data_IF_300696017173
#
_entry.id   IF_300696017173
#
_cell.length_a   1.000
_cell.length_b   1.000
_cell.length_c   1.000
_cell.angle_alpha   90.00
_cell.angle_beta   90.00
_cell.angle_gamma   90.00
#
_symmetry.space_group_name_H-M   'P 1'
#
loop_
_entity.id
_entity.type
_entity.pdbx_description
1 polymer ?
#
# COMPACT_ATOMS: atom_id res chain seq x y z
N UNK A 1 1.72 11.05 22.59
CA UNK A 1 1.81 12.31 21.88
C UNK A 1 0.70 13.31 21.39
N UNK A 2 0.86 14.40 21.49
CA UNK A 2 0.00 15.24 20.78
C UNK A 2 0.33 15.55 19.32
N UNK A 3 -0.32 14.86 18.34
CA UNK A 3 -0.01 15.04 17.16
C UNK A 3 0.12 16.59 16.81
N UNK A 4 1.14 16.99 15.87
CA UNK A 4 1.81 18.87 16.06
C UNK A 4 0.67 19.02 14.88
N UNK A 5 0.35 20.57 14.67
CA UNK A 5 -0.94 21.27 13.99
C UNK A 5 -0.47 20.63 12.88
N UNK A 6 1.16 20.91 12.29
CA UNK A 6 1.61 20.25 11.26
C UNK A 6 1.27 18.85 10.16
N UNK A 7 0.80 17.98 11.44
CA UNK A 7 0.95 16.74 11.34
C UNK A 7 -0.65 16.79 10.93
N UNK A 8 -1.37 17.69 11.40
CA UNK A 8 -2.79 17.53 11.34
C UNK A 8 -3.16 17.81 10.25
N UNK A 9 -2.30 19.53 9.72
CA UNK A 9 -2.41 19.40 8.38
C UNK A 9 -2.83 18.49 6.85
N UNK A 10 -1.62 17.96 7.73
CA UNK A 10 -0.90 16.67 6.66
C UNK A 10 -1.76 15.37 6.44
N UNK A 11 -2.20 15.16 7.60
CA UNK A 11 -3.65 14.43 7.68
C UNK A 11 -5.24 14.88 7.12
N UNK A 12 -5.18 16.01 7.42
CA UNK A 12 -6.61 16.20 6.48
C UNK A 12 -6.51 16.60 5.90
N UNK A 13 -5.50 17.31 4.92
CA UNK A 13 -5.00 17.60 3.33
C UNK A 13 -5.53 16.15 2.62
N UNK A 14 -4.09 15.28 2.99
CA UNK A 14 -4.51 14.01 2.38
C UNK A 14 -5.54 13.50 2.26
N UNK A 15 -6.68 12.81 3.50
CA UNK A 15 -7.66 12.68 3.38
C UNK A 15 -8.82 13.65 2.63
N UNK A 16 -8.54 14.83 2.14
CA UNK A 16 -9.52 16.04 1.48
C UNK A 16 -9.15 15.57 -0.01
N UNK A 17 -7.96 15.25 -0.39
CA UNK A 17 -7.28 15.27 -1.71
C UNK A 17 -8.21 13.80 -2.09
N UNK A 18 -8.01 13.06 -1.29
CA UNK A 18 -8.45 11.32 -1.79
C UNK A 18 -9.98 11.68 -1.94
N UNK A 19 -10.80 12.03 -0.94
CA UNK A 19 -12.54 12.14 -1.16
C UNK A 19 -12.71 13.29 -2.35
N UNK A 20 -12.27 14.11 -2.55
CA UNK A 20 -13.07 15.56 -3.51
C UNK A 20 -11.55 15.60 -4.44
N UNK A 21 -10.60 15.66 -4.57
CA UNK A 21 -9.67 15.83 -5.44
C UNK A 21 -8.91 17.03 -4.96
N UNK A 22 -7.64 17.41 -5.31
CA UNK A 22 -6.75 18.61 -5.07
C UNK A 22 -7.32 19.46 -5.73
N UNK A 23 -7.80 19.95 -6.40
CA UNK A 23 -8.11 21.49 -6.89
C UNK A 23 -9.21 21.80 -6.15
N UNK A 24 -10.09 21.07 -5.91
CA UNK A 24 -11.65 21.06 -5.45
C UNK A 24 -11.77 20.99 -3.37
N UNK A 25 -10.28 21.18 -3.46
CA UNK A 25 -9.42 21.03 -1.62
C UNK A 25 -9.15 22.60 -1.80
N UNK A 26 -10.10 23.30 -1.22
CA UNK A 26 -9.47 24.87 -0.51
C UNK A 26 -8.80 25.03 0.88
N UNK A 27 -7.73 25.73 0.83
CA UNK A 27 -6.65 25.77 2.45
C UNK A 27 -8.02 26.18 3.36
N UNK A 28 -8.99 27.18 2.92
CA UNK A 28 -9.70 27.19 4.37
C UNK A 28 -10.61 25.83 4.70
N UNK A 29 -10.93 25.15 3.82
CA UNK A 29 -11.47 23.77 4.52
C UNK A 29 -10.30 22.62 5.58
N UNK A 30 -8.68 22.37 4.66
CA UNK A 30 -7.68 22.13 5.08
C UNK A 30 -7.75 22.90 6.69
N UNK A 31 -7.08 23.93 7.18
CA UNK A 31 -7.57 24.40 8.05
C UNK A 31 -8.91 23.86 9.21
N UNK A 32 -9.93 24.02 8.48
CA UNK A 32 -11.09 24.06 9.07
C UNK A 32 -11.11 22.57 9.71
N UNK A 33 -11.11 21.18 8.54
CA UNK A 33 -10.69 20.45 9.46
C UNK A 33 -9.36 20.22 10.14
N UNK A 34 -8.39 20.39 10.33
CA UNK A 34 -7.08 20.45 10.99
C UNK A 34 -7.13 21.10 12.68
N UNK A 35 -8.54 21.88 12.10
CA UNK A 35 -9.29 22.32 14.01
C UNK A 35 -8.48 24.37 13.91
N UNK A 36 -8.03 24.87 12.87
CA UNK A 36 -7.64 25.68 12.74
C UNK A 36 -9.06 27.00 12.03
N UNK A 37 -8.73 28.11 12.34
CA UNK A 37 -9.77 28.98 12.08
C UNK A 37 -9.61 29.09 10.05
N UNK A 38 -10.60 28.81 9.47
CA UNK A 38 -10.82 28.94 7.90
C UNK A 38 -10.17 29.75 7.64
N UNK A 39 -9.88 30.43 6.74
CA UNK A 39 -8.87 31.43 6.18
C UNK A 39 -8.14 31.96 7.18
N UNK A 40 -7.05 31.75 8.22
CA UNK A 40 -6.71 32.28 9.02
C UNK A 40 -5.05 32.37 8.81
N UNK A 41 -4.49 31.74 7.55
CA UNK A 41 -3.43 31.87 7.19
C UNK A 41 -2.34 30.62 7.92
N UNK A 42 -3.37 29.84 8.89
CA UNK A 42 -2.41 28.77 9.78
C UNK A 42 -1.79 28.00 9.37
N UNK A 43 -2.18 27.57 8.11
CA UNK A 43 -1.54 26.76 6.85
C UNK A 43 -0.35 27.85 6.28
N UNK A 44 -0.22 28.77 5.90
CA UNK A 44 0.83 29.08 5.55
C UNK A 44 2.53 29.38 6.59
N UNK A 45 1.77 29.13 7.79
CA UNK A 45 2.78 29.35 8.40
C UNK A 45 3.68 28.13 8.88
N UNK A 46 3.00 26.77 8.33
CA UNK A 46 3.40 25.70 8.09
C UNK A 46 4.07 25.01 6.71
N UNK A 47 3.59 25.69 5.62
CA UNK A 47 3.56 25.48 4.05
C UNK A 47 3.23 26.34 3.68
N UNK A 48 4.23 26.63 2.63
CA UNK A 48 4.19 27.87 1.90
C UNK A 48 3.33 28.11 0.51
N UNK A 49 2.64 26.81 0.31
CA UNK A 49 1.61 26.36 -0.62
C UNK A 49 0.92 25.20 -0.15
N UNK A 50 -0.20 25.28 -0.87
CA UNK A 50 -1.33 23.45 -0.92
C UNK A 50 -0.22 22.56 -1.82
N UNK A 51 0.48 22.67 -2.26
CA UNK A 51 1.72 22.09 -3.08
C UNK A 51 2.28 21.49 -2.58
N UNK A 52 3.24 22.23 -1.74
CA UNK A 52 3.99 22.02 -0.38
C UNK A 52 3.18 20.99 0.30
N UNK A 53 2.08 21.19 0.86
CA UNK A 53 1.62 20.13 1.77
C UNK A 53 1.80 19.39 0.88
N UNK A 54 1.11 18.82 0.03
CA UNK A 54 0.58 17.73 -1.00
C UNK A 54 1.98 16.68 -0.78
N UNK A 55 3.36 17.82 -1.41
CA UNK A 55 4.36 17.28 -1.51
C UNK A 55 4.75 16.16 -0.09
N UNK A 56 5.39 17.21 1.16
CA UNK A 56 4.76 16.48 2.24
C UNK A 56 4.20 15.64 2.55
N UNK A 57 2.90 15.50 2.21
CA UNK A 57 1.80 14.52 2.70
C UNK A 57 1.69 12.87 1.88
N UNK A 58 3.00 13.33 0.96
CA UNK A 58 3.41 12.10 -0.38
C UNK A 58 4.73 11.88 -0.01
N UNK A 59 5.39 12.21 0.57
CA UNK A 59 6.82 11.88 1.13
C UNK A 59 6.79 11.03 2.39
N UNK A 60 5.92 11.71 3.71
CA UNK A 60 5.64 11.01 4.62
C UNK A 60 4.80 10.06 4.33
N UNK A 61 3.63 9.80 3.22
CA UNK A 61 3.15 8.58 2.62
C UNK A 61 3.83 7.32 2.01
N UNK A 62 4.95 7.62 1.48
CA UNK A 62 6.07 7.14 0.69
C UNK A 62 6.86 6.25 2.30
N UNK A 63 7.61 7.18 3.02
CA UNK A 63 8.30 6.35 3.73
C UNK A 63 7.70 5.77 4.99
N UNK A 64 6.15 5.52 4.85
CA UNK A 64 5.57 5.03 6.14
C UNK A 64 5.47 3.52 5.07
N UNK A 65 4.95 3.50 4.01
CA UNK A 65 4.95 2.71 2.99
C UNK A 65 6.29 1.82 2.99
N UNK A 66 7.82 2.29 2.63
CA UNK A 66 8.68 1.49 3.23
C UNK A 66 9.19 1.02 4.69
N UNK A 67 8.25 1.77 5.51
CA UNK A 67 8.86 1.30 6.84
C UNK A 67 7.98 0.34 7.21
N UNK A 68 6.66 0.28 6.59
CA UNK A 68 5.77 -0.97 6.22
C UNK A 68 6.72 -2.31 5.62
N UNK A 69 6.94 -1.96 4.55
CA UNK A 69 8.13 -3.13 3.74
C UNK A 69 9.05 -3.76 4.51
N UNK A 70 9.40 -2.83 5.69
CA UNK A 70 10.62 -3.05 6.43
C UNK A 70 9.92 -4.22 7.60
N UNK A 71 8.93 -3.83 8.32
CA UNK A 71 8.19 -4.99 9.40
C UNK A 71 8.06 -6.04 8.62
N UNK A 72 7.92 -6.45 7.16
CA UNK A 72 7.25 -7.76 6.40
C UNK A 72 8.98 -9.02 7.45
N UNK A 73 10.00 -8.31 7.15
CA UNK A 73 10.98 -8.91 7.95
C UNK A 73 10.82 -9.60 9.18
N UNK A 74 9.70 -9.18 10.27
CA UNK A 74 9.51 -9.25 11.78
C UNK A 74 8.72 -10.61 11.57
N UNK A 75 7.61 -10.73 10.35
CA UNK A 75 7.13 -12.28 10.64
C UNK A 75 7.62 -13.50 10.03
N UNK A 76 8.97 -13.23 9.87
CA UNK A 76 10.13 -14.72 10.70
C UNK A 76 10.38 -15.26 11.52
N UNK A 77 9.52 -16.86 11.18
CA UNK A 77 9.90 -17.37 12.52
C UNK A 77 8.22 -17.78 13.21
N UNK A 78 7.01 -17.29 12.83
CA UNK A 78 6.24 -18.09 13.38
C UNK A 78 5.82 -19.44 13.13
N UNK A 79 5.26 -20.39 14.12
CA UNK A 79 5.67 -21.61 14.30
C UNK A 79 5.32 -22.63 12.82
N UNK A 80 4.37 -22.25 12.03
CA UNK A 80 3.87 -22.84 11.18
C UNK A 80 3.81 -21.80 9.51
N UNK A 81 3.70 -22.38 8.61
CA UNK A 81 3.90 -21.66 7.52
C UNK A 81 2.66 -21.02 6.63
N UNK A 82 1.32 -21.98 7.05
CA UNK A 82 0.11 -21.25 6.97
C UNK A 82 -0.28 -19.92 7.74
N UNK A 83 -0.22 -20.10 9.34
CA UNK A 83 0.11 -19.14 10.18
C UNK A 83 0.68 -17.61 9.83
N UNK A 84 2.18 -17.92 8.87
CA UNK A 84 2.50 -16.98 8.15
C UNK A 84 1.99 -16.18 7.30
N UNK A 85 1.68 -16.97 6.12
CA UNK A 85 1.24 -16.34 4.97
C UNK A 85 -0.27 -15.96 5.44
N UNK A 86 -1.25 -16.57 6.24
CA UNK A 86 -2.16 -15.59 6.80
C UNK A 86 -1.97 -14.10 7.25
N UNK A 87 -0.81 -14.35 8.35
CA UNK A 87 -0.35 -12.93 8.64
C UNK A 87 0.05 -11.97 7.62
N UNK A 88 1.25 -12.19 6.22
CA UNK A 88 1.13 -11.72 5.67
C UNK A 88 0.23 -11.42 4.14
N UNK A 89 -0.81 -12.09 4.15
CA UNK A 89 -1.29 -11.80 3.25
C UNK A 89 -2.61 -10.36 4.00
N UNK A 90 -3.36 -10.84 5.17
CA UNK A 90 -3.32 -9.50 5.40
C UNK A 90 -2.87 -8.41 5.44
N UNK A 91 -1.46 -8.50 6.12
CA UNK A 91 -0.71 -6.97 6.16
C UNK A 91 -0.35 -6.87 4.73
N UNK A 92 -0.35 -7.67 3.79
CA UNK A 92 0.11 -7.17 2.55
C UNK A 92 -1.48 -6.14 1.73
N UNK A 93 -2.68 -6.98 2.04
CA UNK A 93 -3.90 -5.84 1.58
C UNK A 93 -4.09 -4.69 2.24
N UNK A 94 -3.48 -4.28 3.62
CA UNK A 94 -3.67 -3.32 4.21
C UNK A 94 -2.51 -2.13 3.53
N UNK A 95 -1.53 -2.80 3.03
CA UNK A 95 0.05 -2.11 2.29
C UNK A 95 -0.45 -1.46 1.16
N UNK A 96 -1.62 -2.63 0.32
CA UNK A 96 -2.13 -2.18 -1.20
C UNK A 96 -3.49 -0.96 -0.99
N UNK A 97 -3.86 -0.94 0.56
CA UNK A 97 -4.82 -0.53 0.17
C UNK A 97 -4.47 1.42 1.19
N UNK A 98 -3.54 1.50 1.61
CA UNK A 98 -2.41 2.49 1.35
C UNK A 98 -1.90 2.75 0.53
N UNK A 99 -1.31 1.86 -0.55
CA UNK A 99 -1.01 2.44 -1.70
C UNK A 99 -1.83 2.89 -2.89
N UNK A 100 -3.34 2.41 -3.12
CA UNK A 100 -3.84 2.62 -3.69
C UNK A 100 -5.11 4.25 -3.30
N UNK A 101 -4.84 4.76 -2.16
CA UNK A 101 -5.56 5.95 -1.65
C UNK A 101 -4.15 6.45 -2.35
N UNK A 102 -2.82 6.69 -2.15
CA UNK A 102 -1.99 7.59 -2.30
C UNK A 102 -1.71 7.52 -4.03
N UNK A 103 -2.11 6.44 -4.62
CA UNK A 103 -2.44 6.55 -6.09
C UNK A 103 -3.61 7.51 -6.87
N UNK A 104 -4.57 7.00 -6.22
CA UNK A 104 -6.21 8.13 -6.47
C UNK A 104 -6.12 9.41 -6.47
N UNK A 105 -4.80 9.85 -5.08
CA UNK A 105 -4.51 11.58 -5.10
C UNK A 105 -3.62 11.43 -6.07
N UNK A 106 -2.69 10.94 -6.48
CA UNK A 106 -1.90 11.26 -7.83
C UNK A 106 -2.56 11.62 -9.14
N UNK A 107 -3.79 9.91 -9.40
CA UNK A 107 -3.93 10.01 -10.57
C UNK A 107 -4.91 10.94 -11.02
N UNK A 108 -5.83 11.55 -9.53
CA UNK A 108 -6.66 13.37 -9.49
C UNK A 108 -5.81 13.92 -10.29
N UNK A 109 -4.99 14.58 -10.47
CA UNK A 109 -4.21 15.63 -10.86
C UNK A 109 -2.67 16.24 -11.05
N UNK A 110 -1.96 15.00 -11.70
CA UNK A 110 -0.58 15.23 -12.01
C UNK A 110 -0.27 15.39 -13.59
N UNK A 111 -0.47 16.16 -13.98
CA UNK A 111 0.15 17.16 -15.52
C UNK A 111 1.57 16.64 -15.16
N UNK A 112 2.40 17.52 -14.26
CA UNK A 112 4.23 17.73 -14.49
C UNK A 112 4.60 16.99 -13.63
N UNK A 113 4.20 15.99 -12.75
CA UNK A 113 5.51 15.51 -11.43
C UNK A 113 4.72 14.06 -11.43
N UNK A 114 4.41 13.25 -12.79
CA UNK A 114 4.14 11.90 -12.43
C UNK A 114 5.15 11.04 -12.88
N UNK A 115 6.45 11.43 -12.92
CA UNK A 115 7.65 10.53 -12.86
C UNK A 115 8.61 10.39 -11.96
N UNK A 116 8.81 10.61 -11.04
CA UNK A 116 9.72 10.21 -9.86
C UNK A 116 8.02 9.70 -8.71
N UNK A 117 7.30 9.47 -8.52
CA UNK A 117 6.35 9.11 -7.45
C UNK A 117 5.83 7.91 -8.37
N UNK A 118 5.19 7.95 -9.84
CA UNK A 118 5.43 6.40 -10.16
C UNK A 118 6.63 5.33 -10.05
N UNK A 119 7.57 6.00 -10.23
CA UNK A 119 9.27 5.24 -10.15
C UNK A 119 9.25 5.07 -8.64
N UNK A 120 8.81 5.77 -7.80
CA UNK A 120 9.51 5.63 -6.37
C UNK A 120 7.72 4.24 -5.77
N UNK A 121 6.83 4.42 -6.68
CA UNK A 121 5.41 3.37 -6.20
C UNK A 121 5.86 1.95 -7.36
N UNK A 122 6.25 2.06 -8.39
CA UNK A 122 6.95 0.72 -9.10
C UNK A 122 8.19 0.68 -8.19
N UNK A 123 8.98 0.90 -7.70
CA UNK A 123 10.09 0.22 -6.98
C UNK A 123 9.64 -0.32 -5.88
N UNK A 124 8.58 0.20 -4.76
CA UNK A 124 7.96 -0.56 -3.82
C UNK A 124 7.18 -1.72 -4.07
N UNK A 125 6.21 -1.77 -5.23
CA UNK A 125 5.54 -2.69 -5.65
C UNK A 125 6.78 -4.25 -6.12
N UNK A 126 7.78 -3.59 -6.79
CA UNK A 126 8.60 -4.76 -7.04
C UNK A 126 9.37 -4.59 -5.74
N UNK A 127 9.87 -4.15 -4.97
CA UNK A 127 10.36 -4.57 -3.65
C UNK A 127 9.39 -5.96 -3.06
N UNK A 128 8.28 -5.47 -3.01
CA UNK A 128 7.20 -6.30 -2.61
C UNK A 128 7.26 -7.96 -3.39
N UNK A 129 7.47 -7.63 -4.45
CA UNK A 129 7.92 -9.24 -5.62
C UNK A 129 9.04 -9.90 -4.77
N UNK A 130 10.03 -9.07 -5.22
CA UNK A 130 11.54 -9.47 -4.67
C UNK A 130 11.76 -10.26 -3.26
N UNK A 131 10.45 -9.26 -2.37
CA UNK A 131 10.47 -9.72 -1.33
C UNK A 131 10.14 -11.30 -0.39
N UNK A 132 8.64 -11.51 -1.48
CA UNK A 132 8.20 -12.40 -1.63
C UNK A 132 8.84 -14.35 -2.19
N UNK A 133 9.88 -13.82 -3.64
CA UNK A 133 10.37 -14.61 -3.82
C UNK A 133 11.62 -14.90 -2.93
N UNK A 134 12.18 -14.45 -2.16
CA UNK A 134 13.40 -14.69 -1.20
C UNK A 134 12.31 -15.33 -0.36
N UNK A 135 11.49 -15.16 0.38
CA UNK A 135 10.46 -15.44 1.65
C UNK A 135 9.92 -16.79 1.11
N UNK A 136 9.62 -17.24 -0.20
CA UNK A 136 9.28 -18.89 -0.91
C UNK A 136 10.81 -19.63 -0.99
N UNK A 137 11.91 -18.61 -1.25
CA UNK A 137 12.81 -19.52 -1.76
C UNK A 137 13.41 -20.38 -0.21
N UNK A 138 13.52 -19.80 1.06
CA UNK A 138 13.58 -19.74 2.47
C UNK A 138 13.07 -20.66 2.63
N UNK A 139 11.72 -20.92 2.50
CA UNK A 139 10.24 -21.64 2.42
C UNK A 139 10.66 -22.99 1.87
N UNK A 140 10.87 -23.15 0.68
CA UNK A 140 10.23 -23.80 -0.31
C UNK A 140 11.52 -24.96 -0.73
N UNK A 141 11.74 -25.86 -0.60
CA UNK A 141 12.85 -27.21 -1.07
C UNK A 141 12.97 -27.05 -2.53
N UNK A 142 14.45 -27.38 -3.27
CA UNK A 142 14.80 -27.68 -4.38
C UNK A 142 13.94 -26.52 -5.89
N UNK A 143 13.16 -25.12 -5.17
CA UNK A 143 12.74 -24.26 -6.16
C UNK A 143 14.02 -23.89 -6.42
N UNK A 144 13.97 -23.31 -8.37
CA UNK A 144 14.37 -22.41 -8.62
C UNK A 144 14.26 -20.65 -8.75
N UNK A 145 15.24 -20.10 -8.42
CA UNK A 145 14.86 -18.28 -8.34
C UNK A 145 13.97 -18.17 -9.32
N UNK A 146 14.02 -18.45 -10.28
CA UNK A 146 12.58 -18.36 -11.39
C UNK A 146 11.20 -19.15 -11.49
N UNK A 147 11.73 -19.83 -10.54
CA UNK A 147 9.91 -20.66 -10.15
C UNK A 147 9.31 -20.26 -8.79
N UNK A 148 10.25 -19.52 -7.57
CA UNK A 148 10.11 -18.56 -6.74
C UNK A 148 9.73 -17.56 -7.20
N UNK A 149 9.84 -16.25 -7.81
CA UNK A 149 9.53 -15.16 -8.69
C UNK A 149 8.20 -15.57 -9.18
N UNK A 150 8.13 -16.73 -9.93
CA UNK A 150 6.66 -16.98 -10.32
C UNK A 150 5.55 -16.89 -9.41
N UNK A 151 6.09 -17.87 -8.16
CA UNK A 151 5.20 -18.12 -7.25
C UNK A 151 4.83 -16.58 -6.45
N UNK A 152 5.86 -15.63 -6.59
CA UNK A 152 5.56 -14.39 -5.62
C UNK A 152 4.79 -13.33 -6.82
N UNK A 153 4.87 -13.43 -7.92
CA UNK A 153 4.42 -13.37 -8.83
C UNK A 153 2.49 -13.28 -8.43
N UNK A 154 2.40 -14.54 -8.67
CA UNK A 154 1.01 -15.11 -9.14
C UNK A 154 0.37 -14.63 -7.29
N UNK A 155 0.85 -15.20 -6.23
CA UNK A 155 0.48 -14.53 -5.16
C UNK A 155 0.14 -13.42 -5.00
N UNK A 156 0.81 -12.25 -5.26
CA UNK A 156 0.95 -11.06 -5.12
C UNK A 156 -0.31 -10.15 -5.84
N UNK A 157 -0.31 -10.86 -7.14
CA UNK A 157 -1.06 -10.32 -8.27
C UNK A 157 -2.62 -10.74 -7.55
N UNK A 158 -3.03 -11.67 -7.01
CA UNK A 158 -3.97 -12.65 -6.91
C UNK A 158 -4.48 -11.21 -5.57
N UNK A 159 -3.37 -10.29 -4.46
CA UNK A 159 -4.14 -9.52 -3.13
C UNK A 159 -4.26 -8.32 -4.16
N UNK A 160 -3.47 -7.95 -4.97
CA UNK A 160 -3.56 -7.08 -5.56
C UNK A 160 -5.06 -6.16 -6.85
N UNK A 161 -4.96 -7.49 -7.38
CA UNK A 161 -6.61 -8.11 -8.61
C UNK A 161 -7.78 -7.87 -7.14
N UNK A 162 -7.72 -8.36 -5.77
CA UNK A 162 -8.65 -8.46 -4.97
C UNK A 162 -9.22 -6.82 -4.56
N UNK A 163 -8.16 -5.81 -4.41
CA UNK A 163 -8.20 -4.78 -4.16
C UNK A 163 -8.22 -3.79 -4.85
N UNK A 164 -7.91 -3.69 -5.75
CA UNK A 164 -7.40 -2.46 -6.80
C UNK A 164 -8.75 -2.86 -8.14
N UNK A 165 -9.00 -3.92 -8.24
CA UNK A 165 -10.50 -4.19 -9.26
C UNK A 165 -11.57 -3.26 -9.07
N UNK A 166 -11.99 -3.56 -7.62
CA UNK A 166 -13.43 -3.08 -7.11
C UNK A 166 -13.20 -1.57 -7.04
N UNK A 167 -11.76 -1.07 -6.66
CA UNK A 167 -11.86 0.39 -6.43
C UNK A 167 -11.45 1.21 -8.01
N UNK A 168 -10.77 0.38 -8.45
CA UNK A 168 -10.40 1.60 -9.96
C UNK A 168 -11.53 1.10 -11.10
N UNK A 169 -11.83 -0.23 -10.90
CA UNK A 169 -12.82 -0.78 -12.14
C UNK A 169 -14.18 -0.88 -11.83
N UNK A 170 -14.42 -0.82 -10.62
CA UNK A 170 -15.99 -0.96 -10.25
C UNK A 170 -16.25 -2.48 -10.61
N UNK A 171 -15.74 -3.04 -10.55
CA UNK A 171 -15.41 -4.89 -10.60
C UNK A 171 -15.48 -5.16 -8.89
N UNK A 172 -17.16 -5.54 -8.92
CA UNK A 172 -17.30 -6.04 -7.63
C UNK A 172 -16.41 -7.79 -7.62
N UNK A 173 -15.93 -7.77 -6.35
CA UNK A 173 -15.02 -8.96 -6.24
C UNK A 173 -16.25 -10.09 -6.23
N UNK A 174 -16.05 -11.70 -6.64
CA UNK A 174 -16.58 -12.96 -5.95
C UNK A 174 -16.30 -13.68 -5.25
N UNK A 175 -15.80 -13.08 -4.07
CA UNK A 175 -15.09 -13.15 -2.96
C UNK A 175 -14.77 -11.82 -1.98
N UNK A 176 -16.14 -11.31 -1.75
CA UNK A 176 -15.89 -9.61 -0.88
C UNK A 176 -15.27 -9.90 0.43
N UNK A 177 -15.35 -11.29 1.05
CA UNK A 177 -14.63 -11.22 2.66
C UNK A 177 -13.30 -11.56 2.24
N UNK A 178 -12.10 -10.39 2.95
CA UNK A 178 -10.91 -10.70 2.64
C UNK A 178 -10.32 -12.07 3.87
N UNK A 179 -10.98 -12.76 5.18
CA UNK A 179 -11.22 -13.71 5.57
C UNK A 179 -10.93 -14.76 4.90
N UNK A 180 -12.55 -14.89 4.18
CA UNK A 180 -12.18 -16.03 3.19
C UNK A 180 -11.60 -15.81 2.12
N UNK A 181 -11.25 -15.02 1.43
CA UNK A 181 -9.91 -14.63 -0.05
C UNK A 181 -9.00 -14.90 0.41
N UNK A 182 -8.14 -14.65 1.20
CA UNK A 182 -7.23 -14.96 2.35
C UNK A 182 -6.72 -16.76 2.89
N UNK A 183 -7.86 -16.96 3.39
CA UNK A 183 -7.67 -18.31 3.86
C UNK A 183 -7.33 -19.35 2.26
N UNK A 184 -8.44 -19.07 0.90
CA UNK A 184 -7.88 -19.64 -0.48
C UNK A 184 -6.56 -19.13 -0.51
N UNK A 185 -6.18 -18.21 -0.86
CA UNK A 185 -5.19 -17.38 -1.41
C UNK A 185 -3.84 -18.29 0.00
N UNK A 186 -4.24 -18.48 0.91
CA UNK A 186 -3.26 -18.93 2.17
C UNK A 186 -2.81 -20.58 1.41
N UNK A 187 -3.81 -21.66 1.26
CA UNK A 187 -4.27 -22.94 0.69
C UNK A 187 -3.48 -23.28 -0.85
N UNK A 188 -3.47 -22.18 -1.44
CA UNK A 188 -3.03 -22.08 -2.73
C UNK A 188 -1.17 -21.83 -3.01
N UNK A 189 -1.22 -20.78 -2.03
CA UNK A 189 0.55 -20.43 -1.90
C UNK A 189 1.06 -21.77 -0.88
N UNK A 190 0.47 -22.15 0.24
CA UNK A 190 1.20 -23.21 1.26
C UNK A 190 1.26 -24.47 0.02
N UNK A 191 0.29 -24.72 -0.90
CA UNK A 191 0.39 -25.95 -1.86
C UNK A 191 1.80 -25.91 -2.66
N UNK A 192 2.10 -24.62 -3.54
CA UNK A 192 3.01 -24.85 -4.12
C UNK A 192 4.29 -24.37 -3.35
N UNK A 193 4.08 -24.14 -2.00
CA UNK A 193 5.88 -23.87 -1.27
C UNK A 193 5.71 -25.24 -0.75
N UNK A 194 5.00 -26.15 -0.28
CA UNK A 194 5.47 -27.60 -0.33
C UNK A 194 5.55 -28.36 -0.53
N UNK A 195 5.06 -28.22 -2.46
CA UNK A 195 5.10 -29.63 -3.14
C UNK A 195 6.40 -29.68 -3.62
N UNK A 196 7.12 -30.79 -4.06
CA UNK A 196 8.54 -30.81 -4.50
C UNK A 196 8.47 -30.29 -6.10
N UNK A 197 9.41 -29.50 -6.79
CA UNK A 197 9.18 -29.55 -8.44
C UNK A 197 9.33 -31.16 -8.86
N UNK A 198 8.22 -31.22 -9.78
CA UNK A 198 8.57 -32.52 -10.69
C UNK A 198 7.15 -33.21 -10.36
N UNK A 199 6.15 -32.69 -9.47
CA UNK A 199 4.86 -33.84 -8.92
C UNK A 199 3.82 -33.35 -9.71
N UNK A 200 4.03 -32.51 -11.11
CA UNK A 200 2.79 -32.61 -11.67
C UNK A 200 2.94 -32.89 -13.56
#
# INVERSE_FOLDING_TARGET
MTTSTRDRLIDEAMRLFGEQGYRATSVAQIEAAAGLAPGSGGLYHHFRSKEMLLEAGIDRQLDRMNALHDIRQIFEGLTDLRSELTVLGRYTLGVIDEETQLLRIISSELRDRPRKLADTFAALINGSYAGMADWVMRHATGVTREEAEAIAAVALNALYAHRTMPQFLGVEPLVADDERFISEWVVMVAGRVETEPGSV
#
